data_IF_048256563398
#
_entry.id   IF_048256563398
#
_cell.length_a   1.000
_cell.length_b   1.000
_cell.length_c   1.000
_cell.angle_alpha   90.00
_cell.angle_beta   90.00
_cell.angle_gamma   90.00
#
_symmetry.space_group_name_H-M   'P 1'
#
loop_
_entity.id
_entity.type
_entity.pdbx_description
1 polymer ?
#
# COMPACT_ATOMS: atom_id res chain seq x y z
N UNK A 1 17.33 -2.13 -13.92
CA UNK A 1 16.48 -2.97 -14.23
C UNK A 1 16.11 -3.56 -13.16
N UNK A 2 15.08 -4.14 -12.51
CA UNK A 2 15.28 -4.80 -11.49
C UNK A 2 13.89 -5.69 -11.66
N UNK A 3 14.39 -7.00 -12.09
CA UNK A 3 13.70 -8.71 -12.17
C UNK A 3 13.26 -8.64 -11.07
N UNK A 4 11.80 -8.96 -11.16
CA UNK A 4 11.28 -9.45 -10.46
C UNK A 4 10.67 -11.01 -10.58
N UNK A 5 11.16 -11.78 -10.38
CA UNK A 5 10.49 -13.57 -10.27
C UNK A 5 9.46 -13.47 -9.48
N UNK A 6 8.28 -14.02 -10.44
CA UNK A 6 6.84 -13.89 -9.57
C UNK A 6 6.77 -15.91 -9.70
N UNK A 7 6.17 -16.52 -8.94
CA UNK A 7 6.83 -18.18 -9.27
C UNK A 7 5.57 -18.72 -10.16
N UNK A 8 3.88 -18.00 -9.96
CA UNK A 8 2.75 -17.76 -10.79
C UNK A 8 1.80 -17.18 -10.61
N UNK A 9 0.95 -16.34 -11.62
CA UNK A 9 -0.09 -15.98 -12.16
C UNK A 9 -0.99 -16.49 -11.14
N UNK A 10 -1.34 -17.41 -10.57
CA UNK A 10 -2.09 -17.93 -9.75
C UNK A 10 -2.72 -17.52 -8.46
N UNK A 11 -1.57 -16.79 -8.08
CA UNK A 11 -1.39 -16.12 -6.58
C UNK A 11 -1.93 -14.80 -6.84
N UNK A 12 -2.54 -14.76 -5.08
CA UNK A 12 -3.06 -13.16 -5.30
C UNK A 12 -2.18 -12.17 -5.67
N UNK A 13 -0.87 -12.51 -5.70
CA UNK A 13 0.26 -11.49 -5.71
C UNK A 13 0.50 -11.16 -7.52
N UNK A 14 0.38 -12.58 -8.08
CA UNK A 14 0.10 -12.66 -9.66
C UNK A 14 -1.12 -12.06 -10.21
N UNK A 15 -2.51 -12.53 -9.75
CA UNK A 15 -3.31 -11.54 -9.68
C UNK A 15 -3.42 -10.14 -10.00
N UNK A 16 -2.98 -9.50 -9.12
CA UNK A 16 -3.03 -7.77 -9.15
C UNK A 16 -1.64 -7.64 -9.78
N UNK A 17 -0.65 -8.23 -10.38
CA UNK A 17 0.29 -8.01 -11.87
C UNK A 17 -0.50 -8.44 -12.72
N UNK A 18 -1.07 -8.96 -12.80
CA UNK A 18 -2.04 -9.02 -14.01
C UNK A 18 -2.96 -8.52 -14.56
N UNK A 19 -4.15 -7.86 -13.45
CA UNK A 19 -4.33 -6.12 -13.30
C UNK A 19 -3.43 -4.93 -13.50
N UNK A 20 -2.71 -5.04 -12.87
CA UNK A 20 -1.51 -3.76 -13.46
C UNK A 20 -0.84 -4.09 -15.42
N UNK A 21 -1.11 -4.89 -15.77
CA UNK A 21 -0.60 -5.61 -16.61
C UNK A 21 -1.87 -4.83 -17.93
N UNK A 22 -3.24 -5.42 -17.57
CA UNK A 22 -4.09 -4.71 -18.21
C UNK A 22 -4.33 -3.36 -18.43
N UNK A 23 -3.99 -2.64 -17.31
CA UNK A 23 -4.55 -1.14 -17.33
C UNK A 23 -2.90 -0.48 -17.43
N UNK A 24 -1.44 -0.92 -17.75
CA UNK A 24 -0.54 -0.57 -18.48
C UNK A 24 -1.14 -0.43 -19.83
N UNK A 25 -1.35 -1.49 -20.53
CA UNK A 25 -1.91 -2.17 -22.16
C UNK A 25 -3.22 -1.29 -22.32
N UNK A 26 -4.05 -0.84 -21.68
CA UNK A 26 -5.34 -0.05 -22.05
C UNK A 26 -4.92 1.67 -22.15
N UNK A 27 -4.65 2.01 -20.90
CA UNK A 27 -4.23 3.24 -20.43
C UNK A 27 -2.96 4.18 -20.69
N UNK A 28 -2.22 3.57 -20.35
CA UNK A 28 -0.47 3.80 -20.97
C UNK A 28 -0.10 3.90 -22.47
N UNK A 29 -0.20 2.58 -22.95
CA UNK A 29 -0.19 1.98 -24.20
C UNK A 29 -1.00 2.24 -24.66
N UNK A 30 -2.75 2.27 -24.96
CA UNK A 30 -3.72 3.12 -25.92
C UNK A 30 -3.61 1.90 -26.57
N UNK A 31 -3.71 0.97 -26.20
CA UNK A 31 -3.72 -0.01 -27.24
C UNK A 31 -5.17 -0.79 -27.71
N UNK A 32 -5.41 -1.33 -28.96
CA UNK A 32 -6.63 -1.80 -29.49
C UNK A 32 -7.32 -3.13 -28.39
N UNK A 33 -8.11 -2.96 -28.09
CA UNK A 33 -8.89 -3.71 -27.15
C UNK A 33 -8.52 -5.25 -27.18
N UNK A 34 -8.84 -5.69 -28.61
CA UNK A 34 -8.74 -7.06 -29.28
C UNK A 34 -7.71 -7.45 -29.09
N UNK A 35 -6.23 -7.00 -29.97
CA UNK A 35 -5.31 -7.43 -29.42
C UNK A 35 -4.68 -7.77 -28.33
N UNK A 36 -5.07 -6.19 -27.59
CA UNK A 36 -4.54 -6.47 -26.05
C UNK A 36 -5.26 -7.53 -25.60
N UNK A 37 -6.61 -8.06 -25.45
CA UNK A 37 -7.20 -9.29 -24.71
C UNK A 37 -6.17 -10.67 -25.28
N UNK A 38 -6.29 -10.28 -26.23
CA UNK A 38 -5.44 -12.06 -26.80
C UNK A 38 -4.20 -11.81 -26.45
N UNK A 39 -3.38 -10.96 -26.36
CA UNK A 39 -2.25 -10.95 -25.41
C UNK A 39 -2.14 -11.25 -24.70
N UNK A 40 -3.11 -11.19 -23.42
CA UNK A 40 -3.00 -11.06 -22.16
C UNK A 40 -3.88 -12.93 -22.06
N UNK A 41 -4.52 -13.24 -23.03
CA UNK A 41 -5.21 -14.36 -22.87
C UNK A 41 -3.83 -15.42 -23.20
N UNK A 42 -2.98 -15.33 -24.06
CA UNK A 42 -1.35 -15.89 -24.29
C UNK A 42 -0.57 -15.79 -23.33
N UNK A 43 -0.62 -14.66 -22.64
CA UNK A 43 0.56 -15.00 -21.29
C UNK A 43 -0.10 -15.47 -20.52
N UNK A 44 -1.44 -15.46 -19.81
CA UNK A 44 -1.92 -16.04 -19.34
C UNK A 44 -2.08 -17.63 -19.36
N UNK A 45 -1.75 -18.34 -20.40
CA UNK A 45 -1.92 -19.55 -21.24
C UNK A 45 -0.36 -20.16 -21.07
N UNK A 46 0.72 -19.35 -22.22
CA UNK A 46 1.83 -19.72 -22.12
C UNK A 46 3.36 -19.61 -21.57
N UNK A 47 3.01 -18.56 -20.17
CA UNK A 47 4.08 -17.94 -19.45
C UNK A 47 5.44 -17.59 -20.36
N UNK A 48 4.84 -16.28 -20.96
CA UNK A 48 5.56 -15.38 -21.42
C UNK A 48 6.26 -14.42 -20.54
N UNK A 49 7.15 -14.26 -21.24
CA UNK A 49 8.12 -12.66 -20.12
C UNK A 49 7.20 -11.29 -20.50
N UNK A 50 6.48 -10.96 -18.98
CA UNK A 50 5.93 -9.94 -19.43
C UNK A 50 6.58 -9.10 -18.52
N UNK A 51 6.48 -7.58 -19.46
CA UNK A 51 7.04 -6.38 -19.55
C UNK A 51 6.26 -5.14 -19.46
N UNK A 52 6.22 -4.74 -18.29
CA UNK A 52 4.78 -3.49 -17.29
C UNK A 52 5.99 -2.62 -17.71
N UNK A 53 5.82 -1.14 -19.20
CA UNK A 53 6.11 -0.07 -19.08
C UNK A 53 5.62 0.65 -18.03
N UNK A 54 4.84 1.09 -17.82
CA UNK A 54 4.65 2.10 -16.38
C UNK A 54 5.92 2.12 -15.44
N UNK A 55 6.36 0.65 -14.81
CA UNK A 55 7.18 0.52 -13.48
C UNK A 55 8.79 0.11 -14.28
N UNK A 56 8.72 0.21 -15.33
CA UNK A 56 10.09 -0.81 -16.13
C UNK A 56 10.81 -1.53 -15.34
N UNK A 57 10.00 -2.60 -15.27
CA UNK A 57 10.20 -3.86 -14.47
C UNK A 57 9.93 -4.97 -15.46
N UNK A 58 10.67 -6.37 -15.63
CA UNK A 58 10.05 -7.17 -16.21
C UNK A 58 9.93 -8.55 -14.91
N UNK A 59 9.08 -8.63 -15.75
CA UNK A 59 9.07 -10.12 -14.67
C UNK A 59 8.53 -11.22 -15.32
N UNK A 60 9.50 -12.45 -14.89
CA UNK A 60 9.74 -13.51 -15.45
C UNK A 60 8.62 -14.49 -14.31
N UNK A 61 7.65 -15.05 -15.03
CA UNK A 61 6.72 -16.48 -14.28
C UNK A 61 7.74 -17.57 -14.80
N UNK A 62 7.64 -17.59 -13.57
CA UNK A 62 8.42 -19.26 -12.87
C UNK A 62 8.03 -20.18 -13.30
N UNK A 63 5.82 -20.77 -13.32
CA UNK A 63 5.43 -21.42 -13.99
C UNK A 63 4.06 -21.01 -14.91
N UNK A 64 4.36 -21.56 -15.62
CA UNK A 64 2.67 -20.96 -16.81
C UNK A 64 1.92 -22.43 -15.81
N UNK A 65 0.70 -21.53 -16.00
CA UNK A 65 -0.47 -21.99 -15.76
C UNK A 65 -1.35 -23.59 -16.59
N UNK A 66 -0.83 -23.23 -17.95
CA UNK A 66 -1.33 -24.04 -18.85
C UNK A 66 -2.59 -23.70 -19.21
N UNK A 67 -2.83 -24.43 -20.23
CA UNK A 67 -4.41 -23.64 -21.16
C UNK A 67 -5.59 -23.57 -20.12
N UNK A 68 -6.08 -24.65 -19.88
CA UNK A 68 -7.41 -24.64 -18.16
C UNK A 68 -7.01 -23.31 -17.52
N UNK A 69 -6.19 -23.57 -16.72
CA UNK A 69 -6.25 -23.16 -15.46
C UNK A 69 -6.13 -21.41 -16.16
N UNK A 70 -4.80 -21.41 -16.89
CA UNK A 70 -5.00 -19.73 -17.70
C UNK A 70 -6.13 -19.21 -18.23
N UNK A 71 -6.72 -19.67 -18.97
CA UNK A 71 -7.79 -19.48 -19.92
C UNK A 71 -9.22 -19.09 -18.70
N UNK A 72 -9.38 -19.89 -17.59
CA UNK A 72 -9.99 -19.52 -16.70
C UNK A 72 -9.74 -18.13 -15.58
N UNK A 73 -8.49 -18.23 -15.60
CA UNK A 73 -7.53 -16.69 -14.89
C UNK A 73 -8.03 -15.47 -15.83
N UNK A 74 -8.17 -15.50 -17.56
CA UNK A 74 -8.36 -14.57 -17.76
C UNK A 74 -9.71 -14.19 -17.55
N UNK A 75 -10.64 -15.27 -17.72
CA UNK A 75 -12.59 -15.34 -18.24
C UNK A 75 -13.04 -14.71 -16.86
N UNK A 76 -12.58 -14.99 -15.69
CA UNK A 76 -12.73 -14.76 -13.69
C UNK A 76 -12.19 -12.96 -13.95
N UNK A 77 -10.85 -12.76 -14.33
CA UNK A 77 -10.37 -11.69 -14.00
C UNK A 77 -10.28 -10.33 -15.11
N UNK A 78 -10.29 -10.69 -16.69
CA UNK A 78 -10.69 -9.58 -17.27
C UNK A 78 -12.04 -9.82 -17.88
N UNK A 79 -12.43 -10.89 -18.29
CA UNK A 79 -13.70 -10.40 -19.22
C UNK A 79 -14.78 -10.79 -18.24
N UNK A 80 -14.66 -11.25 -17.06
CA UNK A 80 -16.27 -10.84 -15.95
C UNK A 80 -16.14 -9.65 -15.31
N UNK A 81 -14.94 -9.30 -14.78
CA UNK A 81 -14.51 -8.46 -14.23
C UNK A 81 -14.79 -7.08 -15.26
N UNK A 82 -14.31 -6.70 -16.38
CA UNK A 82 -14.05 -5.71 -17.30
C UNK A 82 -15.73 -5.57 -18.56
N UNK A 83 -15.89 -6.53 -18.53
CA UNK A 83 -16.65 -7.10 -20.10
C UNK A 83 -18.18 -7.39 -19.58
N UNK A 84 -18.55 -8.09 -18.53
CA UNK A 84 -19.67 -8.58 -18.18
C UNK A 84 -21.06 -7.48 -18.30
N UNK A 85 -21.10 -6.42 -17.78
CA UNK A 85 -22.01 -5.92 -18.48
C UNK A 85 -21.94 -5.42 -19.44
N UNK A 86 -21.14 -5.37 -20.48
CA UNK A 86 -21.14 -5.08 -22.05
C UNK A 86 -21.65 -6.65 -22.88
N UNK A 87 -21.11 -7.37 -21.79
CA UNK A 87 -22.02 -8.76 -22.83
C UNK A 87 -23.40 -8.79 -22.56
N UNK A 88 -23.82 -8.07 -21.59
CA UNK A 88 -25.47 -8.19 -20.78
C UNK A 88 -25.90 -7.60 -21.83
N UNK A 89 -25.46 -5.92 -21.51
CA UNK A 89 -25.99 -5.19 -22.53
C UNK A 89 -26.44 -5.76 -23.65
N UNK A 90 -25.21 -6.38 -24.05
CA UNK A 90 -25.51 -7.05 -25.41
C UNK A 90 -26.73 -7.78 -26.09
N UNK A 91 -26.33 -8.75 -25.10
CA UNK A 91 -27.91 -9.54 -25.07
C UNK A 91 -29.11 -9.18 -25.03
N UNK A 92 -29.04 -8.25 -24.01
CA UNK A 92 -30.81 -7.72 -23.81
C UNK A 92 -30.80 -6.89 -25.33
N UNK A 93 -30.03 -6.42 -25.79
CA UNK A 93 -30.27 -5.00 -26.99
C UNK A 93 -30.45 -6.61 -28.31
N UNK A 94 -29.87 -7.91 -28.04
CA UNK A 94 -30.25 -8.61 -29.20
C UNK A 94 -31.63 -8.85 -28.75
N UNK A 95 -32.13 -9.38 -27.86
CA UNK A 95 -33.51 -10.25 -27.33
C UNK A 95 -34.23 -8.72 -27.60
N UNK A 96 -34.32 -7.48 -27.77
CA UNK A 96 -35.27 -6.72 -28.07
C UNK A 96 -35.56 -6.52 -29.56
N UNK A 97 -33.97 -6.76 -30.41
CA UNK A 97 -34.04 -6.64 -31.62
C UNK A 97 -34.82 -8.03 -32.39
N UNK A 98 -34.62 -9.16 -31.66
CA UNK A 98 -35.30 -9.99 -32.08
C UNK A 98 -36.62 -9.85 -31.93
N UNK A 99 -37.23 -9.32 -30.73
CA UNK A 99 -38.86 -8.87 -30.36
C UNK A 99 -39.17 -8.04 -31.55
N UNK A 100 -38.37 -7.32 -32.54
CA UNK A 100 -38.26 -6.56 -33.48
C UNK A 100 -38.61 -7.17 -34.69
N UNK A 101 -37.76 -8.29 -35.04
CA UNK A 101 -37.86 -8.80 -35.93
C UNK A 101 -38.95 -9.61 -36.43
N UNK A 102 -39.31 -10.32 -35.24
CA UNK A 102 -40.53 -11.39 -35.39
C UNK A 102 -41.61 -10.62 -35.17
N UNK A 103 -41.67 -9.27 -34.47
CA UNK A 103 -42.91 -8.34 -34.98
C UNK A 103 -43.11 -8.01 -36.47
N UNK A 104 -41.87 -7.56 -37.00
CA UNK A 104 -41.94 -7.34 -38.67
C UNK A 104 -42.44 -8.33 -39.22
N UNK A 105 -41.77 -9.73 -38.76
CA UNK A 105 -42.27 -11.34 -39.36
C UNK A 105 -43.65 -11.39 -39.64
N UNK A 106 -44.22 -10.99 -38.36
CA UNK A 106 -45.59 -11.51 -38.36
C UNK A 106 -46.14 -10.40 -39.06
N UNK A 107 -46.13 -8.96 -38.97
CA UNK A 107 -46.38 -7.87 -40.18
C UNK A 107 -46.15 -8.49 -41.40
N UNK A 108 -45.48 -9.33 -41.61
CA UNK A 108 -45.55 -9.86 -43.46
C UNK A 108 -44.16 -8.95 -43.91
N UNK A 109 -43.79 -8.12 -43.29
CA UNK A 109 -42.71 -6.85 -43.72
C UNK A 109 -41.68 -7.58 -43.71
N UNK A 110 -40.76 -8.74 -42.97
CA UNK A 110 -39.64 -9.35 -43.05
C UNK A 110 -39.88 -10.93 -43.90
N UNK A 111 -38.66 -11.14 -44.30
CA UNK A 111 -38.60 -12.48 -45.11
C UNK A 111 -38.37 -13.70 -43.81
N UNK A 112 -38.28 -14.87 -44.05
CA UNK A 112 -38.25 -15.66 -42.97
C UNK A 112 -37.11 -16.00 -42.67
N UNK A 113 -36.08 -16.17 -43.72
CA UNK A 113 -34.49 -16.29 -43.68
C UNK A 113 -34.24 -15.30 -43.09
N UNK A 114 -34.08 -13.90 -43.03
CA UNK A 114 -33.94 -12.78 -42.23
C UNK A 114 -34.42 -12.94 -40.58
N UNK A 115 -35.53 -13.32 -40.74
CA UNK A 115 -35.96 -13.81 -39.05
C UNK A 115 -35.07 -14.82 -38.36
N UNK A 116 -34.48 -15.56 -39.46
CA UNK A 116 -34.21 -17.35 -39.17
C UNK A 116 -32.57 -16.54 -38.79
N UNK A 117 -31.77 -15.94 -39.41
CA UNK A 117 -30.28 -15.60 -39.28
C UNK A 117 -30.84 -14.05 -38.15
N UNK A 118 -31.86 -14.06 -38.06
CA UNK A 118 -31.78 -12.74 -36.62
C UNK A 118 -31.65 -14.02 -34.97
N UNK A 119 -32.50 -14.89 -35.17
CA UNK A 119 -32.68 -15.65 -34.33
C UNK A 119 -31.11 -16.95 -33.59
N UNK A 120 -30.59 -16.82 -34.81
CA UNK A 120 -29.44 -17.65 -35.44
C UNK A 120 -28.18 -17.20 -34.19
N UNK A 121 -28.26 -15.09 -34.60
CA UNK A 121 -27.21 -14.51 -33.90
C UNK A 121 -27.79 -14.00 -32.46
N UNK A 122 -28.92 -14.28 -32.08
CA UNK A 122 -29.39 -14.71 -30.89
C UNK A 122 -28.95 -15.60 -30.00
N UNK A 123 -29.03 -16.80 -31.01
CA UNK A 123 -28.37 -17.68 -30.17
C UNK A 123 -26.92 -17.97 -29.73
N UNK A 124 -26.49 -17.54 -30.35
CA UNK A 124 -25.06 -17.30 -30.48
C UNK A 124 -24.62 -16.33 -29.19
N UNK A 125 -25.32 -15.01 -28.82
CA UNK A 125 -25.13 -13.72 -27.98
C UNK A 125 -25.26 -14.87 -26.60
N UNK A 126 -26.20 -15.41 -26.85
CA UNK A 126 -26.59 -16.00 -25.38
C UNK A 126 -25.88 -17.38 -24.43
N UNK A 127 -25.10 -17.76 -25.57
CA UNK A 127 -24.20 -18.99 -25.85
C UNK A 127 -22.72 -18.16 -24.93
N UNK A 128 -22.52 -16.67 -25.88
CA UNK A 128 -21.32 -15.88 -25.65
C UNK A 128 -21.92 -15.25 -23.76
N UNK A 129 -23.09 -15.47 -23.65
CA UNK A 129 -23.60 -14.56 -21.92
C UNK A 129 -23.18 -15.90 -21.13
N UNK A 130 -23.66 -17.05 -21.45
CA UNK A 130 -24.06 -18.57 -20.47
C UNK A 130 -22.16 -18.67 -20.36
N UNK A 131 -21.00 -18.49 -21.26
CA UNK A 131 -20.13 -18.93 -21.35
C UNK A 131 -19.37 -17.71 -20.11
N UNK A 132 -19.85 -16.56 -20.02
CA UNK A 132 -19.30 -15.44 -19.13
C UNK A 132 -20.03 -15.85 -17.86
N UNK A 133 -21.02 -16.33 -17.52
CA UNK A 133 -21.60 -16.54 -16.43
C UNK A 133 -20.93 -17.86 -15.74
N UNK A 134 -20.68 -18.82 -16.66
CA UNK A 134 -19.92 -19.77 -16.02
C UNK A 134 -18.52 -19.52 -15.40
N UNK A 135 -18.16 -18.81 -15.67
CA UNK A 135 -16.64 -18.14 -14.90
C UNK A 135 -16.97 -17.02 -14.49
N UNK A 136 -18.20 -16.40 -14.00
CA UNK A 136 -18.41 -15.80 -13.09
C UNK A 136 -18.22 -16.48 -11.75
N UNK A 137 -17.69 -15.84 -10.62
CA UNK A 137 -17.29 -16.12 -9.01
C UNK A 137 -18.80 -15.96 -9.00
N UNK A 138 -18.90 -16.98 -7.70
CA UNK A 138 -20.04 -17.21 -6.70
C UNK A 138 -20.30 -15.84 -6.18
N UNK A 139 -19.37 -14.59 -5.56
CA UNK A 139 -19.57 -13.89 -5.63
C UNK A 139 -20.08 -12.52 -5.46
N UNK A 140 -20.54 -12.60 -7.21
CA UNK A 140 -20.57 -11.58 -8.33
C UNK A 140 -22.09 -11.57 -8.87
N UNK A 141 -22.35 -13.39 -8.21
CA UNK A 141 -24.26 -13.65 -8.64
C UNK A 141 -25.39 -12.02 -8.31
N UNK A 142 -24.70 -11.32 -7.14
CA UNK A 142 -26.25 -10.40 -6.53
C UNK A 142 -26.35 -9.03 -7.38
N UNK A 143 -25.65 -9.04 -9.12
CA UNK A 143 -26.03 -8.44 -9.54
C UNK A 143 -26.70 -9.09 -10.82
N UNK A 144 -27.52 -9.81 -11.16
CA UNK A 144 -28.48 -10.21 -11.74
C UNK A 144 -29.47 -9.87 -11.49
N UNK A 145 -29.46 -8.62 -11.72
CA UNK A 145 -30.94 -8.39 -11.89
C UNK A 145 -32.07 -9.33 -12.68
N UNK A 146 -32.79 -9.91 -11.53
CA UNK A 146 -34.01 -10.76 -11.88
C UNK A 146 -35.02 -10.49 -13.06
N UNK A 147 -34.88 -9.85 -13.89
CA UNK A 147 -36.01 -9.42 -15.00
C UNK A 147 -36.56 -10.92 -15.16
N UNK A 148 -37.86 -11.08 -14.18
CA UNK A 148 -38.97 -12.07 -13.65
C UNK A 148 -39.71 -11.35 -15.09
N UNK A 149 -39.66 -11.65 -16.31
CA UNK A 149 -40.80 -11.23 -17.23
C UNK A 149 -42.08 -11.83 -16.75
N UNK A 150 -42.89 -11.18 -16.41
CA UNK A 150 -43.77 -11.44 -15.70
C UNK A 150 -44.98 -12.24 -17.15
N UNK A 151 -44.82 -13.41 -17.01
CA UNK A 151 -45.26 -14.41 -17.99
C UNK A 151 -47.12 -14.08 -17.70
N UNK A 152 -47.14 -12.76 -17.90
CA UNK A 152 -48.94 -11.80 -17.92
C UNK A 152 -49.41 -10.92 -18.73
N UNK A 153 -48.84 -10.88 -20.23
CA UNK A 153 -49.19 -9.50 -20.54
C UNK A 153 -49.82 -10.36 -21.87
N UNK A 154 -50.52 -11.48 -22.39
CA UNK A 154 -52.05 -11.13 -22.84
C UNK A 154 -53.38 -11.46 -21.59
N UNK A 155 -54.02 -10.52 -21.72
CA UNK A 155 -55.31 -10.33 -21.78
C UNK A 155 -54.94 -10.03 -20.10
N UNK A 156 -55.19 -8.73 -19.47
CA UNK A 156 -56.41 -8.21 -18.88
C UNK A 156 -56.02 -6.44 -18.38
N UNK A 157 -56.73 -5.16 -18.44
CA UNK A 157 -56.67 -4.45 -17.92
C UNK A 157 -55.57 -3.58 -17.77
N UNK A 158 -55.54 -2.40 -18.08
CA UNK A 158 -54.49 -1.29 -18.37
C UNK A 158 -54.42 -0.44 -17.25
N UNK A 159 -54.72 -1.05 -16.06
CA UNK A 159 -54.83 0.22 -14.37
C UNK A 159 -53.63 -0.38 -13.69
N UNK A 160 -53.47 -1.74 -13.99
CA UNK A 160 -52.28 -2.09 -12.80
C UNK A 160 -51.15 -2.21 -13.43
N UNK A 161 -51.06 -2.06 -14.77
CA UNK A 161 -49.40 -2.07 -15.66
C UNK A 161 -48.94 -0.53 -15.34
N UNK A 162 -49.67 0.51 -15.63
CA UNK A 162 -49.75 1.89 -15.12
C UNK A 162 -49.34 2.16 -13.60
N UNK A 163 -49.90 1.55 -12.20
CA UNK A 163 -49.94 1.67 -11.28
C UNK A 163 -48.08 0.81 -11.04
N UNK A 164 -47.32 -0.24 -11.55
CA UNK A 164 -46.33 -0.88 -11.48
C UNK A 164 -44.85 0.21 -12.38
N UNK A 165 -45.94 0.41 -13.52
CA UNK A 165 -44.54 1.63 -14.17
C UNK A 165 -44.14 3.01 -13.35
N UNK A 166 -45.89 3.52 -12.38
CA UNK A 166 -45.94 4.75 -11.22
C UNK A 166 -44.90 4.22 -10.57
N UNK A 167 -44.75 2.87 -9.21
CA UNK A 167 -43.96 2.83 -8.54
C UNK A 167 -42.79 2.41 -8.83
N UNK A 168 -42.49 2.09 -9.90
CA UNK A 168 -40.59 1.96 -10.36
C UNK A 168 -40.44 3.47 -11.13
N UNK A 169 -41.20 4.50 -11.38
CA UNK A 169 -41.04 5.71 -11.07
C UNK A 169 -40.60 6.71 -10.46
N UNK A 170 -41.19 6.15 -9.49
CA UNK A 170 -41.03 6.55 -7.87
C UNK A 170 -39.69 6.05 -7.24
N UNK A 171 -39.65 4.96 -7.37
CA UNK A 171 -38.41 4.38 -6.73
C UNK A 171 -37.19 4.56 -7.19
N UNK A 172 -37.11 5.54 -8.80
CA UNK A 172 -36.20 5.60 -9.53
C UNK A 172 -35.83 7.25 -9.22
N UNK A 173 -37.07 7.74 -8.59
CA UNK A 173 -36.65 9.05 -8.25
C UNK A 173 -36.37 9.34 -6.77
N UNK A 174 -36.23 8.46 -5.95
CA UNK A 174 -35.98 7.86 -4.61
C UNK A 174 -34.59 7.26 -5.21
N UNK A 175 -34.12 6.66 -6.12
CA UNK A 175 -32.74 6.20 -6.40
C UNK A 175 -31.76 7.86 -6.82
N UNK A 176 -32.98 8.86 -7.50
CA UNK A 176 -32.16 9.69 -8.14
C UNK A 176 -31.91 10.57 -6.75
N UNK A 177 -32.23 10.88 -5.70
CA UNK A 177 -32.32 11.60 -4.28
C UNK A 177 -31.13 11.18 -4.18
N UNK A 178 -31.00 9.57 -4.01
CA UNK A 178 -29.92 9.05 -2.93
C UNK A 178 -29.09 9.31 -3.96
N UNK A 179 -28.34 9.32 -5.17
CA UNK A 179 -26.92 9.47 -6.12
C UNK A 179 -26.85 10.81 -5.86
N UNK A 180 -27.91 12.08 -5.79
CA UNK A 180 -27.38 13.39 -5.29
C UNK A 180 -27.26 13.71 -4.43
N UNK A 181 -27.65 13.12 -3.10
CA UNK A 181 -26.94 13.27 -1.61
C UNK A 181 -25.58 12.24 -2.15
N UNK A 182 -25.51 11.06 -2.44
CA UNK A 182 -23.97 10.34 -2.60
C UNK A 182 -22.91 11.39 -3.62
N UNK A 183 -23.31 12.36 -4.48
CA UNK A 183 -22.64 12.99 -5.22
C UNK A 183 -21.98 14.10 -4.26
N UNK A 184 -23.17 14.69 -3.82
CA UNK A 184 -22.74 16.09 -2.81
C UNK A 184 -21.78 15.37 -1.38
N UNK A 185 -22.04 14.15 -1.24
CA UNK A 185 -20.94 13.49 -0.17
C UNK A 185 -19.36 13.43 -0.61
N UNK A 186 -19.48 12.63 -1.98
CA UNK A 186 -18.12 12.82 -2.58
C UNK A 186 -17.71 14.21 -2.69
N UNK A 187 -18.53 14.99 -3.61
CA UNK A 187 -17.70 16.56 -3.72
C UNK A 187 -17.44 16.91 -2.21
N UNK A 188 -17.83 16.93 -0.99
CA UNK A 188 -17.25 17.01 0.16
C UNK A 188 -16.60 16.10 0.67
N UNK A 189 -16.11 15.18 0.56
CA UNK A 189 -15.45 14.14 0.80
C UNK A 189 -13.81 14.87 -0.03
N UNK A 190 -13.91 15.23 -1.24
CA UNK A 190 -13.00 15.54 -2.55
C UNK A 190 -12.44 16.80 -1.66
N UNK A 191 -13.66 17.87 -1.25
CA UNK A 191 -13.15 18.66 -0.23
C UNK A 191 -12.10 18.26 0.68
N UNK A 192 -12.31 17.81 1.31
CA UNK A 192 -11.75 17.61 2.64
C UNK A 192 -10.89 16.67 3.00
N UNK A 193 -10.26 15.58 1.43
CA UNK A 193 -9.31 15.43 0.81
C UNK A 193 -8.43 16.37 0.43
N UNK A 194 -8.88 17.15 -0.45
CA UNK A 194 -7.82 17.90 -0.89
C UNK A 194 -7.03 19.16 0.24
N UNK A 195 -7.93 19.13 1.23
CA UNK A 195 -7.50 20.30 2.31
C UNK A 195 -6.52 19.36 3.55
N UNK A 196 -6.55 18.01 3.55
CA UNK A 196 -5.90 16.92 4.22
C UNK A 196 -4.63 16.84 3.45
N UNK A 197 -4.70 17.00 2.30
CA UNK A 197 -3.36 16.66 1.01
C UNK A 197 -2.85 18.28 1.44
N UNK A 198 -3.20 19.23 1.51
CA UNK A 198 -3.07 20.79 1.34
C UNK A 198 -2.16 20.78 2.65
N UNK A 199 -2.72 20.09 3.88
CA UNK A 199 -2.37 20.11 5.31
C UNK A 199 -0.92 18.86 5.36
N UNK A 200 -1.10 17.94 4.60
CA UNK A 200 -0.17 16.82 4.29
C UNK A 200 1.40 17.45 4.02
N UNK A 201 1.08 18.53 2.41
CA UNK A 201 1.81 19.05 1.87
C UNK A 201 2.48 19.88 2.45
N UNK A 202 1.72 20.60 3.25
CA UNK A 202 2.41 21.91 4.29
C UNK A 202 3.13 21.06 5.64
N UNK A 203 2.73 20.32 5.79
CA UNK A 203 3.33 19.03 7.18
C UNK A 203 4.70 18.79 6.86
N UNK A 204 4.58 18.29 5.24
CA UNK A 204 5.61 17.68 4.74
C UNK A 204 6.73 18.47 4.23
N UNK A 205 6.35 19.73 3.65
CA UNK A 205 7.40 20.59 3.93
C UNK A 205 8.05 21.33 5.19
N UNK A 206 7.39 21.01 5.88
CA UNK A 206 7.86 21.57 6.65
C UNK A 206 8.77 20.65 7.50
N UNK A 207 8.58 19.48 7.04
CA UNK A 207 9.80 18.19 7.70
C UNK A 207 10.97 18.50 6.37
N UNK A 208 10.34 18.31 5.55
CA UNK A 208 10.99 18.71 4.37
C UNK A 208 12.19 20.45 4.33
N UNK A 209 12.01 21.24 5.28
CA UNK A 209 12.47 22.29 5.90
C UNK A 209 13.41 21.77 7.33
N UNK A 210 12.67 20.46 7.55
CA UNK A 210 13.49 19.62 8.57
C UNK A 210 15.03 19.01 7.87
N UNK A 211 14.80 18.72 6.44
CA UNK A 211 15.67 18.04 5.68
C UNK A 211 17.28 18.42 5.73
N UNK A 212 17.39 19.28 6.78
CA UNK A 212 18.82 19.64 7.22
C UNK A 212 19.30 18.16 7.83
N UNK A 213 19.26 17.25 7.22
CA UNK A 213 20.34 15.79 7.59
C UNK A 213 21.69 16.71 7.38
N UNK A 214 22.25 17.34 6.93
CA UNK A 214 23.35 17.98 6.60
C UNK A 214 23.57 18.94 8.17
N UNK A 215 22.71 19.30 8.50
CA UNK A 215 23.12 20.17 9.79
C UNK A 215 22.69 19.23 10.93
N UNK A 216 22.23 18.09 10.92
CA UNK A 216 22.28 17.23 11.88
C UNK A 216 23.86 16.49 12.34
N UNK A 217 24.18 15.99 10.90
CA UNK A 217 25.15 16.01 11.19
C UNK A 217 26.94 16.37 11.45
N UNK A 218 26.57 17.78 10.94
CA UNK A 218 27.53 18.87 11.37
C UNK A 218 27.22 19.07 12.64
N UNK A 219 26.08 19.28 13.20
CA UNK A 219 25.88 19.49 14.79
C UNK A 219 25.98 18.43 15.49
N UNK A 220 25.98 16.96 15.08
CA UNK A 220 26.37 15.95 15.79
C UNK A 220 28.22 15.97 15.50
N UNK A 221 28.73 16.08 14.80
CA UNK A 221 30.90 16.71 14.33
C UNK A 221 31.01 17.34 15.14
N UNK A 222 30.49 18.07 15.44
CA UNK A 222 31.13 19.84 16.35
C UNK A 222 30.74 19.23 17.89
N UNK A 223 29.36 18.31 18.14
CA UNK A 223 29.34 18.09 19.60
C UNK A 223 30.91 16.98 20.13
N UNK A 224 30.50 16.58 19.18
CA UNK A 224 31.86 15.13 19.18
C UNK A 224 33.63 16.16 19.38
N UNK A 225 33.57 16.51 18.13
CA UNK A 225 34.76 17.56 18.50
C UNK A 225 34.91 18.46 19.94
N UNK A 226 33.77 18.85 20.14
CA UNK A 226 33.22 19.31 21.67
C UNK A 226 33.74 18.29 22.93
N UNK A 227 33.44 17.41 23.13
CA UNK A 227 33.35 16.38 23.66
C UNK A 227 35.12 15.94 23.58
N UNK A 228 35.61 15.77 22.12
CA UNK A 228 36.85 15.57 22.31
C UNK A 228 38.36 16.26 23.33
N UNK A 229 37.30 17.77 23.07
CA UNK A 229 38.14 18.84 23.71
C UNK A 229 37.90 18.55 25.49
N UNK A 230 36.74 18.37 25.93
CA UNK A 230 36.22 18.54 27.06
C UNK A 230 37.06 17.01 27.46
N UNK A 231 37.22 16.07 27.05
CA UNK A 231 38.02 14.70 27.57
C UNK A 231 40.03 14.95 27.42
N UNK A 232 40.13 15.56 26.26
CA UNK A 232 41.54 16.41 26.81
C UNK A 232 41.83 17.43 27.87
N UNK A 233 40.66 18.14 27.65
CA UNK A 233 40.53 18.97 29.13
C UNK A 233 40.87 18.43 30.55
N UNK A 234 39.73 17.45 30.58
CA UNK A 234 39.72 16.46 31.70
C UNK A 234 40.76 15.52 32.07
N UNK A 235 41.59 15.29 30.65
CA UNK A 235 42.77 14.51 31.08
C UNK A 235 44.09 15.42 31.69
N UNK A 236 44.26 16.87 31.41
CA UNK A 236 45.43 17.68 31.29
C UNK A 236 44.99 18.35 32.91
N UNK A 237 43.34 18.72 33.09
CA UNK A 237 43.34 18.51 34.97
C UNK A 237 43.70 17.34 35.51
N UNK A 238 43.24 16.24 35.24
CA UNK A 238 43.87 15.11 36.12
C UNK A 238 45.66 14.74 36.07
N UNK A 239 46.02 15.21 35.30
CA UNK A 239 47.81 15.22 35.04
C UNK A 239 48.20 16.46 35.97
N UNK A 240 47.46 17.83 36.35
CA UNK A 240 47.82 18.35 37.28
C UNK A 240 47.50 18.77 38.44
N UNK A 241 46.37 17.89 38.59
CA UNK A 241 46.08 17.22 40.24
C UNK A 241 46.73 16.21 40.52
N UNK A 242 47.41 15.30 39.44
CA UNK A 242 48.75 14.09 40.12
C UNK A 242 49.75 15.44 40.50
N UNK A 243 50.27 16.26 39.41
CA UNK A 243 51.27 16.72 40.04
C UNK A 243 51.37 17.75 41.39
N UNK A 244 49.90 18.13 41.56
CA UNK A 244 50.11 19.22 42.57
C UNK A 244 50.02 18.16 43.86
N UNK A 245 48.82 16.77 43.97
CA UNK A 245 49.29 16.06 44.95
C UNK A 245 50.44 15.72 45.14
N UNK A 246 51.27 15.19 44.15
CA UNK A 246 52.52 14.72 44.32
C UNK A 246 53.57 15.99 44.66
N UNK A 247 53.39 16.99 44.27
CA UNK A 247 54.25 18.29 44.80
C UNK A 247 54.01 18.55 46.15
N UNK A 248 52.49 18.26 46.66
CA UNK A 248 52.00 19.01 47.94
C UNK A 248 52.04 17.21 49.09
N UNK A 249 52.53 16.10 48.75
CA UNK A 249 52.67 15.15 49.23
C UNK A 249 54.38 14.98 49.35
N UNK A 250 55.40 15.33 48.49
CA UNK A 250 56.64 16.10 48.19
C UNK A 250 57.11 16.82 49.50
N UNK A 251 56.01 18.26 49.40
CA UNK A 251 56.84 19.09 50.14
C UNK A 251 56.13 18.59 52.00
N UNK A 252 54.80 17.86 51.99
CA UNK A 252 54.83 17.36 53.12
C UNK A 252 55.28 16.69 53.93
N UNK A 253 56.26 15.42 52.80
CA UNK A 253 57.17 14.26 53.58
C UNK A 253 58.32 15.17 53.78
N UNK A 254 58.81 15.74 52.86
CA UNK A 254 60.21 16.63 53.47
C UNK A 254 59.75 17.39 54.43
N UNK A 255 58.49 17.87 55.08
CA UNK A 255 58.60 18.64 56.05
C UNK A 255 58.72 17.74 57.10
N UNK A 256 57.94 16.67 57.28
CA UNK A 256 57.71 15.75 58.16
C UNK A 256 59.56 14.96 58.37
N UNK A 257 60.46 14.91 57.37
CA UNK A 257 61.63 14.06 57.56
C UNK A 257 62.34 15.60 58.33
N UNK A 258 62.19 16.88 57.84
CA UNK A 258 62.98 18.34 58.77
C UNK A 258 62.17 17.61 60.17
N UNK A 259 61.06 17.60 60.71
CA UNK A 259 60.36 17.52 61.45
C UNK A 259 61.34 15.83 62.66
N UNK A 260 61.34 15.25 61.61
CA UNK A 260 61.85 13.75 62.34
C UNK A 260 63.32 14.19 62.56
N UNK A 261 63.97 14.52 61.76
CA UNK A 261 65.41 14.92 61.62
C UNK A 261 65.59 16.32 62.91
N UNK A 262 64.89 16.91 63.29
CA UNK A 262 64.94 17.36 64.16
C UNK A 262 64.31 17.13 65.21
N UNK A 263 63.30 16.12 65.79
CA UNK A 263 63.44 15.58 66.71
C UNK A 263 64.42 14.39 67.38
N UNK A 264 65.00 13.69 66.29
CA UNK A 264 66.20 12.82 66.50
C UNK A 264 67.68 13.48 66.47
N UNK A 265 67.42 14.95 66.51
CA UNK A 265 68.63 15.95 66.84
C UNK A 265 68.34 16.42 68.26
N UNK A 266 67.16 16.06 68.49
CA UNK A 266 66.85 16.43 70.43
C UNK A 266 66.82 14.96 71.29
N UNK A 267 66.35 14.13 70.60
CA UNK A 267 66.41 12.78 71.86
C UNK A 267 67.94 12.08 71.70
N UNK A 268 69.22 12.91 71.68
CA UNK A 268 70.24 12.39 71.73
C UNK A 268 70.74 13.09 73.37
N UNK A 269 70.03 14.32 73.70
CA UNK A 269 70.38 14.99 75.07
C UNK A 269 69.25 14.51 76.19
N UNK A 270 69.42 13.62 76.96
CA UNK A 270 68.54 13.24 78.24
C UNK A 270 68.93 11.69 78.90
N UNK A 271 69.82 11.34 78.88
CA UNK A 271 69.99 10.62 79.66
C UNK A 271 70.60 11.16 81.29
N UNK A 272 70.58 11.31 82.25
CA UNK A 272 70.66 11.26 83.64
C UNK A 272 70.26 10.25 84.79
N UNK A 273 71.32 9.45 85.32
CA UNK A 273 70.84 8.54 86.33
C UNK A 273 70.62 9.10 87.43
N UNK A 274 69.65 8.30 88.12
CA UNK A 274 69.53 9.21 89.69
C UNK A 274 70.41 7.86 90.74
N UNK A 275 71.30 8.12 91.35
CA UNK A 275 71.91 7.72 92.45
C UNK A 275 71.75 8.42 93.60
N UNK A 276 71.47 8.11 94.61
CA UNK A 276 70.75 7.16 95.74
C UNK A 276 71.79 7.74 97.03
N UNK A 277 71.27 8.17 97.94
CA UNK A 277 71.70 7.99 99.44
C UNK A 277 71.93 9.12 99.94
N UNK A 278 71.13 9.22 101.59
CA UNK A 278 70.85 8.02 102.66
C UNK A 278 71.27 9.71 103.42
N UNK A 279 70.53 9.54 104.92
CA UNK A 279 70.60 9.63 106.33
C UNK A 279 70.03 10.99 106.68
N UNK A 280 69.23 10.83 107.78
CA UNK A 280 69.43 10.98 109.04
C UNK A 280 69.71 12.59 109.94
N UNK A 281 68.82 12.54 110.79
CA UNK A 281 68.57 12.04 111.61
C UNK A 281 67.61 13.04 112.79
N UNK A 282 66.48 12.67 113.33
CA UNK A 282 65.90 12.94 114.37
C UNK A 282 65.23 14.67 114.83
#
# INVERSE_FOLDING_TARGET
MNQKTISNLGTPSGRRLYQDLWHDLIIEQRSAVIPSLLRLLRTAISGAEVRIVSKDASFNIGHPLGLRHGFRLFMEEIVVRHYFNNVQALVYFGAVLLLVFLGLRFAGLLSEEVALIGIGIEACMLLILFLVLFYSPEDNHHEIVELEVPEAAATSDDEDARDVIREVLDEIEDIGGTYATLGMKMEQLARTQEESIRELAQRVAAIQGLNLLESHAERLETTNTLLSQLTAAIDGMNQRIDMMFGKELEYHVRREMERMLRHGANGAEGATPMQQREGAEQ
#
